data_IF_778330465298
#
_entry.id   IF_778330465298
#
_cell.length_a   1.000
_cell.length_b   1.000
_cell.length_c   1.000
_cell.angle_alpha   90.00
_cell.angle_beta   90.00
_cell.angle_gamma   90.00
#
_symmetry.space_group_name_H-M   'P 1'
#
loop_
_entity.id
_entity.type
_entity.pdbx_description
1 polymer ?
#
# COMPACT_ATOMS: atom_id res chain seq x y z
N UNK A 1 -25.07 -2.04 -52.49
CA UNK A 1 -25.65 -1.31 -51.38
C UNK A 1 -24.54 0.16 -51.59
N UNK A 2 -24.91 1.34 -52.05
CA UNK A 2 -23.75 2.26 -52.17
C UNK A 2 -23.94 2.71 -50.41
N UNK A 3 -23.02 3.59 -50.24
CA UNK A 3 -22.62 4.25 -48.65
C UNK A 3 -24.30 5.03 -48.79
N UNK A 4 -24.68 5.81 -49.38
CA UNK A 4 -25.70 6.63 -50.08
C UNK A 4 -27.53 5.95 -49.85
N UNK A 5 -27.55 4.34 -49.97
CA UNK A 5 -28.31 3.95 -50.09
C UNK A 5 -28.62 3.41 -48.56
N UNK A 6 -27.53 3.33 -47.87
CA UNK A 6 -27.48 2.72 -46.38
C UNK A 6 -27.70 3.79 -45.45
N UNK A 7 -27.43 5.33 -45.66
CA UNK A 7 -27.22 6.63 -44.91
C UNK A 7 -29.36 6.92 -45.45
N UNK A 8 -29.39 6.69 -46.80
CA UNK A 8 -30.80 6.81 -46.46
C UNK A 8 -31.69 5.96 -46.01
N UNK A 9 -31.60 4.87 -45.75
CA UNK A 9 -32.11 3.74 -45.18
C UNK A 9 -31.79 4.06 -43.79
N UNK A 10 -30.86 4.42 -43.20
CA UNK A 10 -30.75 4.37 -41.48
C UNK A 10 -31.75 6.01 -41.45
N UNK A 11 -31.42 6.80 -42.06
CA UNK A 11 -32.68 8.06 -41.82
C UNK A 11 -33.94 7.96 -41.58
N UNK A 12 -34.17 6.96 -42.75
CA UNK A 12 -35.71 6.61 -42.48
C UNK A 12 -36.37 5.97 -41.71
N UNK A 13 -35.48 4.96 -40.92
CA UNK A 13 -35.82 4.14 -39.70
C UNK A 13 -35.76 3.94 -38.24
N UNK A 14 -34.12 5.48 -38.19
CA UNK A 14 -33.73 5.82 -36.91
C UNK A 14 -34.77 5.91 -35.81
N UNK A 15 -35.53 6.99 -36.05
CA UNK A 15 -36.78 7.57 -35.34
C UNK A 15 -37.54 6.74 -34.85
N UNK A 16 -37.85 5.16 -36.36
CA UNK A 16 -38.85 4.08 -35.57
C UNK A 16 -38.37 3.29 -34.62
N UNK A 17 -36.46 2.87 -34.94
CA UNK A 17 -35.55 2.15 -34.43
C UNK A 17 -35.59 2.45 -32.87
N UNK A 18 -35.52 3.85 -32.62
CA UNK A 18 -35.56 4.34 -31.46
C UNK A 18 -36.24 4.38 -30.55
N UNK A 19 -37.58 4.76 -31.58
CA UNK A 19 -38.83 4.79 -30.50
C UNK A 19 -39.80 3.34 -30.02
N UNK A 20 -39.52 2.25 -31.16
CA UNK A 20 -40.08 0.87 -30.84
C UNK A 20 -39.04 0.30 -29.99
N UNK A 21 -37.85 0.30 -29.80
CA UNK A 21 -36.78 -0.55 -29.02
C UNK A 21 -36.86 0.00 -27.34
N UNK A 22 -37.91 -1.12 -26.19
CA UNK A 22 -38.02 -0.49 -24.78
C UNK A 22 -36.64 -0.73 -24.42
N UNK A 23 -35.47 -1.04 -24.86
CA UNK A 23 -34.26 -0.93 -24.49
C UNK A 23 -33.30 0.18 -24.49
N UNK A 24 -33.35 0.75 -25.80
CA UNK A 24 -32.98 1.88 -26.16
C UNK A 24 -33.44 2.95 -26.24
N UNK A 25 -34.93 2.82 -25.85
CA UNK A 25 -35.89 4.19 -25.61
C UNK A 25 -35.47 4.96 -23.83
N UNK A 26 -35.07 3.86 -23.00
CA UNK A 26 -34.82 3.93 -21.44
C UNK A 26 -33.10 4.45 -21.36
N UNK A 27 -32.53 4.74 -22.33
CA UNK A 27 -31.03 5.48 -22.35
C UNK A 27 -30.73 6.91 -22.60
N UNK A 28 -31.04 6.91 -21.92
CA UNK A 28 -30.86 8.64 -22.01
C UNK A 28 -29.45 9.50 -21.02
N UNK A 29 -28.93 8.91 -20.82
CA UNK A 29 -28.22 8.77 -19.26
C UNK A 29 -27.29 8.05 -19.03
N UNK A 30 -25.63 7.51 -18.24
CA UNK A 30 -25.20 6.64 -18.23
C UNK A 30 -25.82 5.60 -17.04
N UNK A 31 -26.64 6.61 -15.93
CA UNK A 31 -27.62 5.84 -15.20
C UNK A 31 -28.42 5.08 -15.49
N UNK A 32 -29.35 5.51 -16.20
CA UNK A 32 -29.74 4.62 -17.14
C UNK A 32 -29.90 3.60 -17.79
N UNK A 33 -28.41 4.06 -19.05
CA UNK A 33 -27.77 2.60 -19.58
C UNK A 33 -27.77 1.14 -18.27
N UNK A 34 -27.42 1.43 -17.26
CA UNK A 34 -26.83 0.80 -16.32
C UNK A 34 -28.81 -0.07 -15.76
N UNK A 35 -29.32 0.73 -15.45
CA UNK A 35 -30.59 0.70 -15.09
C UNK A 35 -31.60 -0.74 -16.07
N UNK A 36 -31.27 -0.17 -17.42
CA UNK A 36 -31.55 -0.96 -18.81
C UNK A 36 -30.66 -2.19 -18.49
N UNK A 37 -29.04 -2.18 -18.32
CA UNK A 37 -28.37 -3.57 -18.16
C UNK A 37 -28.64 -4.36 -17.19
N UNK A 38 -29.13 -3.74 -15.96
CA UNK A 38 -29.42 -4.64 -14.97
C UNK A 38 -30.96 -5.05 -14.85
N UNK A 39 -32.05 -4.65 -15.81
CA UNK A 39 -33.42 -4.83 -15.89
C UNK A 39 -33.13 -6.02 -17.45
N UNK A 40 -32.17 -5.65 -18.12
CA UNK A 40 -32.16 -6.36 -19.74
C UNK A 40 -31.18 -7.27 -20.32
N UNK A 41 -30.26 -6.92 -19.63
CA UNK A 41 -28.62 -7.35 -20.14
C UNK A 41 -28.27 -9.01 -20.03
N UNK A 42 -27.52 -9.07 -20.66
CA UNK A 42 -27.32 -10.75 -21.03
C UNK A 42 -27.15 -11.15 -22.61
N UNK A 43 -27.65 -11.44 -23.36
CA UNK A 43 -27.14 -12.34 -25.24
C UNK A 43 -27.33 -11.14 -26.41
N UNK A 44 -27.97 -10.05 -25.79
CA UNK A 44 -28.48 -8.93 -26.38
C UNK A 44 -27.60 -7.62 -26.15
N UNK A 45 -27.37 -7.46 -24.71
CA UNK A 45 -26.82 -6.15 -24.34
C UNK A 45 -25.77 -6.47 -23.70
N UNK A 46 -24.36 -6.86 -23.97
CA UNK A 46 -23.11 -7.67 -23.42
C UNK A 46 -22.54 -7.07 -21.87
N UNK A 47 -22.63 -5.84 -22.04
CA UNK A 47 -22.20 -5.21 -20.50
C UNK A 47 -22.54 -3.64 -21.20
N UNK A 48 -22.53 -3.01 -19.71
CA UNK A 48 -23.32 -0.99 -20.09
C UNK A 48 -21.58 -0.64 -20.37
N UNK A 49 -20.38 -1.18 -20.60
CA UNK A 49 -19.31 -0.34 -20.43
C UNK A 49 -18.07 -1.71 -20.96
N UNK A 50 -17.36 -1.33 -22.01
CA UNK A 50 -16.33 -2.11 -22.47
C UNK A 50 -14.69 -0.87 -22.36
N UNK A 51 -13.50 -1.59 -21.00
CA UNK A 51 -12.72 -1.22 -20.85
C UNK A 51 -11.69 -1.24 -22.25
N UNK A 52 -11.35 -0.83 -23.17
CA UNK A 52 -10.41 -1.46 -24.39
C UNK A 52 -9.06 -0.90 -24.54
N UNK A 53 -7.80 -1.39 -24.37
CA UNK A 53 -5.95 -0.92 -24.47
C UNK A 53 -6.34 0.35 -25.08
N UNK A 54 -5.07 1.69 -24.40
CA UNK A 54 -4.94 2.89 -25.08
C UNK A 54 -4.54 2.51 -26.33
N UNK A 55 -4.34 1.69 -27.10
CA UNK A 55 -3.43 1.65 -28.46
C UNK A 55 -4.00 0.43 -28.92
N UNK A 56 -5.09 1.09 -30.15
CA UNK A 56 -4.86 -0.01 -31.24
C UNK A 56 -3.87 -0.41 -32.28
N UNK A 57 -2.40 0.19 -31.73
CA UNK A 57 -1.44 -0.07 -32.97
C UNK A 57 -0.27 -0.38 -32.24
N UNK A 58 0.94 -1.52 -32.58
CA UNK A 58 1.51 -1.81 -32.00
C UNK A 58 3.03 -0.78 -31.50
N UNK A 59 3.10 -0.20 -29.89
CA UNK A 59 3.75 1.16 -29.77
C UNK A 59 4.99 0.46 -29.66
N UNK A 60 5.30 -0.64 -29.16
CA UNK A 60 7.10 -1.47 -29.03
C UNK A 60 7.34 -0.80 -30.36
N UNK A 61 8.56 -0.42 -29.99
CA UNK A 61 10.00 0.32 -31.14
C UNK A 61 10.58 -1.01 -31.34
N UNK A 62 10.54 -2.21 -30.67
CA UNK A 62 11.60 -3.80 -30.82
C UNK A 62 10.57 -4.46 -32.20
N UNK A 63 9.02 -3.88 -32.18
CA UNK A 63 8.25 -4.52 -33.17
C UNK A 63 8.88 -4.73 -34.71
N UNK A 64 8.80 -5.73 -35.53
CA UNK A 64 9.16 -5.93 -36.66
C UNK A 64 8.20 -5.25 -37.79
N UNK A 65 6.91 -4.96 -36.97
CA UNK A 65 6.15 -3.97 -38.04
C UNK A 65 6.14 -3.19 -37.97
N UNK A 66 6.65 -2.49 -37.00
CA UNK A 66 7.06 -0.91 -36.31
C UNK A 66 8.05 -0.44 -36.79
N UNK A 67 9.22 -1.39 -37.00
CA UNK A 67 10.29 -0.95 -37.62
C UNK A 67 10.26 -1.05 -39.28
N UNK A 68 9.43 -1.74 -40.00
CA UNK A 68 9.25 -1.79 -40.85
C UNK A 68 8.37 -0.60 -41.48
N UNK A 69 8.03 0.00 -41.00
CA UNK A 69 6.78 1.14 -41.10
C UNK A 69 5.11 1.05 -41.48
N UNK A 70 4.95 -0.29 -40.80
CA UNK A 70 3.48 -1.10 -41.19
C UNK A 70 3.27 -1.14 -39.69
N UNK A 71 2.36 -0.30 -38.91
CA UNK A 71 1.64 0.13 -37.98
C UNK A 71 0.59 -1.05 -38.05
N UNK A 72 0.34 -1.58 -38.14
CA UNK A 72 -0.90 -3.04 -38.38
C UNK A 72 -1.82 -2.63 -37.31
N UNK A 73 -3.02 -2.40 -37.15
CA UNK A 73 -4.09 -2.33 -36.26
C UNK A 73 -3.86 -4.18 -35.46
N UNK A 74 -3.61 -4.07 -34.26
CA UNK A 74 -3.93 -4.96 -33.46
C UNK A 74 -5.42 -5.95 -33.59
N UNK A 75 -5.57 -6.93 -34.63
CA UNK A 75 -6.94 -7.91 -34.36
C UNK A 75 -7.32 -9.23 -33.16
N UNK A 76 -6.07 -9.21 -32.95
CA UNK A 76 -6.35 -10.69 -31.84
C UNK A 76 -6.62 -10.10 -29.94
N UNK A 77 -8.17 -10.41 -30.45
CA UNK A 77 -8.50 -9.85 -29.05
C UNK A 77 -9.39 -10.67 -28.34
N UNK A 78 -8.97 -10.25 -26.79
CA UNK A 78 -10.21 -11.96 -25.72
C UNK A 78 -10.05 -11.02 -25.16
N UNK A 79 -11.43 -11.08 -24.50
CA UNK A 79 -12.44 -10.52 -23.70
C UNK A 79 -13.07 -11.43 -22.54
N UNK A 80 -12.65 -10.42 -21.03
CA UNK A 80 -13.16 -10.91 -20.20
C UNK A 80 -13.84 -10.14 -19.13
N UNK A 81 -15.52 -11.32 -18.76
CA UNK A 81 -15.71 -10.36 -17.97
C UNK A 81 -15.13 -9.85 -16.14
N UNK A 82 -15.75 -8.36 -15.80
CA UNK A 82 -14.87 -7.83 -14.76
C UNK A 82 -15.73 -7.35 -14.09
N UNK A 83 -15.31 -6.84 -12.90
CA UNK A 83 -16.05 -5.14 -11.84
C UNK A 83 -15.38 -3.99 -11.67
N UNK A 84 -16.02 -3.27 -12.20
CA UNK A 84 -15.72 -1.53 -12.50
C UNK A 84 -15.62 -1.39 -10.93
N UNK A 85 -15.24 -0.63 -9.98
CA UNK A 85 -15.83 -0.07 -8.76
C UNK A 85 -15.65 1.42 -8.85
N UNK A 86 -16.90 2.03 -8.99
CA UNK A 86 -17.02 3.38 -9.41
C UNK A 86 -17.35 4.48 -8.15
N UNK A 87 -17.21 5.53 -8.09
CA UNK A 87 -17.41 6.66 -6.81
C UNK A 87 -18.95 6.89 -7.41
N UNK A 88 -19.82 6.60 -7.96
CA UNK A 88 -21.08 7.46 -8.23
C UNK A 88 -21.82 6.11 -8.39
N UNK A 89 -21.88 5.14 -8.89
CA UNK A 89 -22.75 4.40 -9.36
C UNK A 89 -22.42 2.79 -9.18
N UNK A 90 -21.22 2.61 -7.50
CA UNK A 90 -21.20 1.70 -7.24
C UNK A 90 -20.28 0.52 -7.76
N UNK A 91 -20.37 -0.86 -7.90
CA UNK A 91 -19.85 -1.74 -8.69
C UNK A 91 -20.69 -1.97 -10.07
N UNK A 92 -19.97 -2.10 -10.88
CA UNK A 92 -20.63 -2.15 -12.26
C UNK A 92 -19.60 -2.97 -13.12
N UNK A 93 -20.84 -4.20 -13.91
CA UNK A 93 -20.08 -5.13 -14.32
C UNK A 93 -19.66 -5.15 -15.71
N UNK A 94 -18.39 -4.97 -15.99
CA UNK A 94 -17.43 -4.61 -17.09
C UNK A 94 -16.91 -5.35 -18.05
N UNK A 95 -16.88 -5.52 -19.13
CA UNK A 95 -16.22 -5.68 -20.14
C UNK A 95 -15.03 -5.64 -20.14
N UNK A 96 -13.72 -6.41 -19.93
CA UNK A 96 -12.10 -6.06 -20.64
C UNK A 96 -11.41 -6.92 -22.27
N UNK A 97 -11.16 -5.76 -22.36
CA UNK A 97 -10.88 -6.02 -23.89
C UNK A 97 -8.91 -6.22 -23.41
N UNK A 98 -8.29 -6.93 -24.06
CA UNK A 98 -6.57 -7.20 -23.93
C UNK A 98 -6.40 -7.67 -25.41
N UNK A 99 -5.41 -6.64 -26.42
CA UNK A 99 -4.90 -7.44 -27.78
C UNK A 99 -3.75 -7.86 -27.49
N UNK A 100 -3.10 -8.55 -28.48
CA UNK A 100 -2.28 -8.77 -28.66
C UNK A 100 -0.92 -8.25 -30.16
N UNK A 101 -0.10 -7.81 -30.21
CA UNK A 101 0.22 -8.10 -31.00
C UNK A 101 1.07 -9.55 -31.83
N UNK A 102 0.55 -9.93 -32.92
CA UNK A 102 1.30 -10.97 -33.72
C UNK A 102 2.45 -10.42 -34.29
N UNK A 103 3.18 -9.36 -34.23
CA UNK A 103 4.43 -9.25 -34.52
C UNK A 103 5.59 -9.39 -33.47
N UNK A 104 5.24 -8.92 -32.41
CA UNK A 104 5.79 -9.31 -31.25
C UNK A 104 5.50 -9.94 -30.06
N UNK A 105 4.54 -10.20 -30.10
CA UNK A 105 3.73 -11.11 -28.91
C UNK A 105 3.07 -9.98 -27.44
N UNK A 106 3.26 -8.58 -27.81
CA UNK A 106 3.33 -8.04 -26.77
C UNK A 106 1.60 -7.68 -26.55
N UNK A 107 1.20 -7.84 -25.26
CA UNK A 107 -0.38 -7.70 -24.82
C UNK A 107 -0.33 -6.69 -24.09
N UNK A 108 -1.72 -6.11 -24.95
CA UNK A 108 -1.76 -4.50 -24.35
C UNK A 108 -3.11 -4.61 -23.43
N UNK A 109 -3.32 -4.04 -21.90
CA UNK A 109 -4.03 -4.05 -21.32
C UNK A 109 -5.15 -2.52 -21.70
N UNK A 110 -5.64 -2.35 -20.64
CA UNK A 110 -6.36 -0.97 -20.37
C UNK A 110 -5.58 0.06 -19.76
N UNK A 111 -4.57 -0.87 -18.88
CA UNK A 111 -3.69 0.22 -17.96
C UNK A 111 -2.38 -0.19 -18.03
N UNK A 112 -1.97 -1.32 -18.68
CA UNK A 112 -0.41 -0.99 -18.83
C UNK A 112 -0.34 -2.27 -19.98
N UNK A 113 0.79 -2.97 -20.77
CA UNK A 113 0.85 -3.84 -21.51
C UNK A 113 2.15 -5.01 -20.88
N UNK A 114 2.50 -5.75 -21.43
CA UNK A 114 2.64 -6.90 -20.92
C UNK A 114 3.92 -7.81 -21.77
N UNK A 115 5.17 -7.03 -21.83
CA UNK A 115 6.56 -7.34 -22.44
C UNK A 115 7.25 -8.85 -22.45
N UNK A 116 7.33 -9.30 -22.97
CA UNK A 116 8.67 -10.35 -22.78
C UNK A 116 9.76 -9.90 -22.99
N UNK A 117 10.86 -9.74 -22.54
CA UNK A 117 12.02 -9.58 -22.31
C UNK A 117 12.96 -10.25 -23.10
N UNK A 118 14.49 -10.11 -23.47
CA UNK A 118 15.33 -11.28 -23.72
C UNK A 118 15.94 -12.44 -22.91
N UNK A 119 15.68 -11.57 -21.25
CA UNK A 119 15.92 -12.81 -20.09
C UNK A 119 14.93 -13.96 -20.45
N UNK A 120 13.69 -13.87 -21.08
CA UNK A 120 12.42 -14.67 -21.18
C UNK A 120 11.80 -14.29 -19.51
N UNK A 121 12.15 -12.89 -19.22
CA UNK A 121 11.06 -12.83 -18.05
C UNK A 121 9.82 -11.83 -18.57
N UNK A 122 8.46 -12.07 -17.65
CA UNK A 122 7.09 -11.11 -18.33
C UNK A 122 7.64 -9.95 -17.56
N UNK A 123 7.38 -8.65 -18.25
CA UNK A 123 6.72 -7.51 -17.09
C UNK A 123 6.21 -6.88 -18.16
N UNK A 124 4.89 -5.96 -16.86
CA UNK A 124 4.35 -5.32 -17.06
C UNK A 124 4.69 -4.16 -16.94
N UNK A 125 4.55 -3.26 -18.14
CA UNK A 125 4.91 -1.66 -18.29
C UNK A 125 3.76 -1.07 -18.08
N UNK A 126 3.64 0.10 -17.67
CA UNK A 126 2.32 0.81 -17.42
C UNK A 126 2.21 1.76 -18.60
N UNK A 127 1.29 2.40 -19.14
CA UNK A 127 1.39 3.28 -19.86
C UNK A 127 2.20 4.75 -19.20
N UNK A 128 2.80 5.05 -20.41
CA UNK A 128 3.44 6.73 -20.07
C UNK A 128 2.58 7.47 -20.62
N UNK A 129 2.00 8.29 -19.57
CA UNK A 129 0.62 9.40 -19.79
C UNK A 129 1.37 10.20 -18.66
N UNK A 130 1.01 11.77 -19.08
CA UNK A 130 1.38 12.74 -18.34
C UNK A 130 0.21 13.10 -17.15
N UNK A 131 -0.91 12.46 -17.31
CA UNK A 131 -1.71 12.22 -16.66
C UNK A 131 -2.12 10.80 -15.88
N UNK A 132 -2.25 10.69 -14.73
CA UNK A 132 -3.17 9.45 -14.03
C UNK A 132 -3.83 8.92 -14.91
N UNK A 133 -4.04 7.60 -15.04
CA UNK A 133 -5.06 6.77 -16.01
C UNK A 133 -6.28 6.73 -14.96
N UNK A 134 -8.03 6.99 -15.67
CA UNK A 134 -8.93 6.98 -15.25
C UNK A 134 -9.03 5.96 -14.42
N UNK A 135 -8.74 4.95 -14.74
CA UNK A 135 -9.48 3.70 -13.86
C UNK A 135 -7.87 2.71 -14.25
N UNK A 136 -7.97 2.02 -13.12
CA UNK A 136 -6.42 1.09 -12.70
C UNK A 136 -6.99 -0.32 -12.33
N UNK A 137 -6.04 -1.32 -12.71
CA UNK A 137 -6.28 -2.70 -12.17
C UNK A 137 -5.70 -3.35 -11.36
N UNK A 138 -6.68 -3.36 -9.88
CA UNK A 138 -6.21 -3.82 -8.48
C UNK A 138 -6.44 -5.54 -8.52
N UNK A 139 -6.66 -6.34 -9.54
CA UNK A 139 -7.03 -7.68 -9.65
C UNK A 139 -7.16 -8.28 -11.11
N UNK A 140 -6.88 -9.18 -11.25
CA UNK A 140 -7.63 -9.97 -12.69
C UNK A 140 -8.40 -9.82 -13.29
N UNK A 141 -9.76 -9.58 -12.13
CA UNK A 141 -10.98 -9.55 -12.80
C UNK A 141 -11.63 -8.19 -12.22
N UNK A 142 -10.79 -7.48 -11.36
CA UNK A 142 -11.41 -6.10 -10.62
C UNK A 142 -10.57 -5.02 -11.22
N UNK A 143 -11.24 -3.58 -11.34
CA UNK A 143 -10.88 -2.38 -11.92
C UNK A 143 -11.20 -1.49 -10.95
N UNK A 144 -10.52 -0.45 -10.69
CA UNK A 144 -11.27 0.79 -9.33
C UNK A 144 -10.62 2.11 -10.11
N UNK A 145 -12.02 3.24 -10.20
CA UNK A 145 -11.57 4.79 -10.70
C UNK A 145 -10.59 5.37 -9.59
N UNK A 146 -10.06 5.47 -10.06
CA UNK A 146 -8.43 6.61 -9.88
C UNK A 146 -9.14 7.42 -8.90
N UNK A 147 -10.08 8.15 -9.38
CA UNK A 147 -10.90 8.70 -8.39
C UNK A 147 -11.64 8.38 -6.63
N UNK A 148 -11.88 6.94 -6.47
CA UNK A 148 -12.60 6.82 -6.01
C UNK A 148 -11.24 6.13 -4.94
N UNK A 149 -10.33 5.59 -5.94
CA UNK A 149 -9.17 5.38 -4.83
C UNK A 149 -7.91 6.61 -4.52
N UNK A 150 -8.23 7.64 -4.88
CA UNK A 150 -7.97 8.79 -4.10
C UNK A 150 -8.32 9.01 -2.52
N UNK A 151 -10.29 9.13 -2.63
CA UNK A 151 -11.02 9.24 -1.67
C UNK A 151 -10.37 8.55 -0.85
N UNK A 152 -10.52 7.19 -0.59
CA UNK A 152 -9.77 6.06 0.06
C UNK A 152 -8.41 6.48 0.45
N UNK A 153 -7.25 6.97 -0.18
CA UNK A 153 -6.21 7.48 0.01
C UNK A 153 -6.26 8.92 1.15
N UNK A 154 -7.10 9.77 0.58
CA UNK A 154 -7.44 10.87 1.58
C UNK A 154 -8.34 10.50 3.30
N UNK A 155 -8.96 9.33 2.37
CA UNK A 155 -10.07 9.23 4.41
C UNK A 155 -8.47 8.47 4.95
N UNK A 156 -7.81 7.76 4.23
CA UNK A 156 -6.88 6.75 5.16
C UNK A 156 -5.82 7.81 5.39
N UNK A 157 -5.49 9.03 4.89
CA UNK A 157 -4.46 10.24 5.44
C UNK A 157 -5.15 11.10 6.29
N UNK A 158 -6.08 11.47 6.48
CA UNK A 158 -7.36 12.86 7.14
C UNK A 158 -7.93 12.14 7.77
N UNK A 159 -8.27 11.13 7.83
CA UNK A 159 -8.91 10.49 9.04
C UNK A 159 -8.32 10.50 10.13
N UNK A 160 -8.95 11.20 10.92
CA UNK A 160 -8.59 11.53 12.24
C UNK A 160 -8.13 10.19 13.36
N UNK A 161 -8.46 9.39 12.90
CA UNK A 161 -8.06 7.77 13.49
C UNK A 161 -7.42 7.14 12.79
N UNK A 162 -6.18 6.30 12.49
CA UNK A 162 -5.68 5.46 11.90
C UNK A 162 -6.33 3.83 12.07
N UNK A 163 -7.01 4.00 12.84
CA UNK A 163 -7.84 2.79 13.53
C UNK A 163 -9.35 2.51 12.90
N UNK A 164 -10.12 3.81 12.67
CA UNK A 164 -11.24 4.01 12.02
C UNK A 164 -11.24 3.92 10.27
N UNK A 165 -9.95 4.30 9.86
CA UNK A 165 -9.72 4.16 8.72
C UNK A 165 -8.68 3.39 7.86
N UNK A 166 -8.69 2.34 8.23
CA UNK A 166 -8.11 1.05 7.62
C UNK A 166 -8.39 0.54 6.16
N UNK A 167 -8.04 0.35 5.40
CA UNK A 167 -8.37 -0.28 3.87
C UNK A 167 -9.61 -1.21 3.95
N UNK A 168 -9.91 -1.67 5.00
CA UNK A 168 -11.11 -2.55 6.19
C UNK A 168 -11.93 -1.74 5.94
N UNK A 169 -11.78 -0.80 6.20
CA UNK A 169 -13.63 0.34 6.64
C UNK A 169 -13.69 0.75 5.34
N UNK A 170 -12.38 1.34 4.70
CA UNK A 170 -12.91 1.75 3.12
C UNK A 170 -13.40 0.91 2.55
N UNK A 171 -13.24 -0.20 2.13
CA UNK A 171 -14.20 -1.24 1.66
C UNK A 171 -15.52 -1.54 2.11
N UNK A 172 -15.46 -1.94 3.44
CA UNK A 172 -17.05 -1.48 4.09
C UNK A 172 -17.76 -0.07 4.09
N UNK A 173 -17.18 1.08 4.04
CA UNK A 173 -18.10 2.14 3.77
C UNK A 173 -18.46 1.75 2.42
N UNK A 174 -17.78 1.63 1.25
CA UNK A 174 -18.31 1.68 0.24
C UNK A 174 -18.89 0.64 -0.15
N UNK A 175 -18.85 -0.72 0.50
CA UNK A 175 -20.13 -1.57 0.65
C UNK A 175 -21.68 -1.16 0.87
N UNK A 176 -21.17 -0.64 2.10
CA UNK A 176 -22.57 -0.15 2.71
C UNK A 176 -23.11 1.09 2.17
N UNK A 177 -22.47 1.41 1.32
CA UNK A 177 -22.66 2.87 0.63
C UNK A 177 -23.55 2.41 -0.70
N UNK A 178 -23.26 1.22 -1.12
CA UNK A 178 -23.37 1.22 -2.55
C UNK A 178 -24.12 -0.76 -2.41
N UNK A 179 -24.61 -1.21 -1.48
CA UNK A 179 -25.49 -2.01 -1.29
C UNK A 179 -26.74 -1.81 -2.40
N UNK A 180 -26.72 -2.26 -3.47
CA UNK A 180 -27.94 -2.54 -4.50
C UNK A 180 -27.87 -4.10 -4.48
N UNK A 181 -28.97 -4.77 -3.93
CA UNK A 181 -29.37 -6.11 -4.52
C UNK A 181 -29.35 -6.92 -5.77
N UNK A 182 -29.15 -5.67 -6.55
CA UNK A 182 -29.09 -6.33 -8.01
C UNK A 182 -28.06 -5.49 -9.23
N UNK A 183 -26.92 -4.87 -8.51
CA UNK A 183 -25.66 -4.28 -9.58
C UNK A 183 -25.36 -5.15 -10.43
N UNK A 184 -25.16 -6.69 -10.19
CA UNK A 184 -24.46 -7.66 -11.51
C UNK A 184 -25.86 -8.13 -11.63
N UNK A 185 -25.59 -8.48 -12.64
CA UNK A 185 -26.71 -10.03 -13.18
C UNK A 185 -26.15 -11.50 -13.10
N UNK A 186 -27.18 -12.32 -12.57
CA UNK A 186 -27.34 -13.34 -12.04
C UNK A 186 -26.10 -14.14 -12.90
N UNK A 187 -26.47 -13.69 -14.01
CA UNK A 187 -25.57 -14.76 -15.13
C UNK A 187 -23.65 -14.32 -15.21
N UNK A 188 -23.67 -13.22 -14.43
CA UNK A 188 -22.15 -12.67 -14.59
C UNK A 188 -21.17 -13.58 -13.83
N UNK A 189 -20.16 -13.61 -14.08
CA UNK A 189 -18.69 -14.99 -13.62
C UNK A 189 -18.26 -14.55 -12.98
N UNK A 190 -18.59 -12.77 -12.34
CA UNK A 190 -17.57 -12.54 -11.49
C UNK A 190 -18.60 -11.64 -10.43
N UNK A 191 -18.14 -11.60 -9.03
CA UNK A 191 -18.83 -11.33 -8.03
C UNK A 191 -18.05 -9.84 -7.94
N UNK A 192 -19.32 -8.99 -7.52
CA UNK A 192 -18.48 -7.69 -7.19
C UNK A 192 -18.57 -7.48 -5.59
N UNK A 193 -17.27 -8.31 -5.28
CA UNK A 193 -16.84 -8.55 -3.43
C UNK A 193 -15.66 -7.42 -3.60
N UNK A 194 -15.62 -6.49 -2.95
CA UNK A 194 -14.58 -5.48 -2.23
C UNK A 194 -13.89 -5.99 -1.39
N UNK A 195 -12.73 -6.23 -1.72
CA UNK A 195 -11.45 -6.70 -0.45
C UNK A 195 -10.74 -5.44 -0.04
N UNK A 196 -10.32 -5.48 1.36
CA UNK A 196 -9.18 -4.21 1.76
C UNK A 196 -7.59 -4.58 1.17
N UNK A 197 -7.85 -5.67 0.28
CA UNK A 197 -6.16 -5.76 -0.73
C UNK A 197 -6.43 -5.20 -1.26
N UNK A 198 -7.42 -4.74 -2.52
CA UNK A 198 -7.30 -4.03 -3.61
C UNK A 198 -7.95 -2.61 -3.38
N UNK A 199 -8.17 -1.96 -1.74
CA UNK A 199 -7.61 -0.73 -1.99
C UNK A 199 -6.17 -0.55 -1.41
N UNK A 200 -5.19 -1.25 -0.79
CA UNK A 200 -4.47 -1.15 -0.68
C UNK A 200 -3.50 -1.47 -1.56
N UNK A 201 -3.77 -2.40 -3.08
CA UNK A 201 -3.46 -2.50 -4.52
C UNK A 201 -3.32 -1.18 -5.05
N UNK A 202 -4.52 -0.50 -4.98
CA UNK A 202 -4.85 0.90 -5.73
C UNK A 202 -4.27 1.90 -4.79
N UNK A 203 -3.89 1.98 -4.08
CA UNK A 203 -2.99 2.97 -3.06
C UNK A 203 -1.43 2.94 -3.68
N UNK A 204 -1.30 1.52 -3.54
CA UNK A 204 0.15 1.14 -4.03
C UNK A 204 0.49 1.65 -5.65
N UNK A 205 -0.33 1.12 -6.05
CA UNK A 205 -0.59 1.80 -8.21
C UNK A 205 -0.32 3.08 -7.89
N UNK A 206 -1.17 3.83 -7.01
CA UNK A 206 -1.54 5.27 -7.32
C UNK A 206 0.01 6.13 -7.40
N UNK A 207 0.39 5.40 -5.89
CA UNK A 207 1.74 6.20 -5.53
C UNK A 207 3.00 6.05 -6.40
N UNK A 208 3.07 4.57 -6.98
CA UNK A 208 4.47 4.17 -7.43
C UNK A 208 3.66 5.21 -9.14
N UNK A 209 3.16 5.02 -9.78
CA UNK A 209 2.82 5.87 -10.99
C UNK A 209 3.00 7.35 -10.92
N UNK A 210 2.39 7.91 -9.82
CA UNK A 210 2.77 9.42 -9.39
C UNK A 210 4.15 9.73 -9.21
N UNK A 211 4.92 8.65 -8.54
CA UNK A 211 6.09 8.47 -8.31
C UNK A 211 7.09 8.70 -9.87
N UNK A 212 6.96 7.54 -10.58
CA UNK A 212 7.13 7.85 -11.91
C UNK A 212 6.94 8.56 -12.93
N UNK A 213 5.78 9.15 -12.92
CA UNK A 213 5.64 10.37 -13.51
C UNK A 213 5.94 11.52 -13.11
N UNK A 214 6.84 12.13 -11.93
CA UNK A 214 7.35 13.26 -11.48
C UNK A 214 8.90 13.39 -11.81
N UNK A 215 9.28 12.34 -12.19
CA UNK A 215 10.46 12.01 -12.41
C UNK A 215 10.65 11.49 -14.45
N UNK A 216 9.82 11.58 -14.93
CA UNK A 216 9.43 11.03 -16.28
C UNK A 216 10.27 9.62 -16.41
N UNK A 217 9.98 8.31 -15.33
CA UNK A 217 10.46 7.17 -15.75
C UNK A 217 8.84 6.38 -16.11
N UNK A 218 9.03 5.30 -16.39
CA UNK A 218 8.01 4.15 -16.26
C UNK A 218 7.80 3.28 -15.57
N UNK A 219 6.82 3.17 -14.65
CA UNK A 219 6.41 2.32 -13.75
C UNK A 219 6.73 0.33 -14.29
N UNK A 220 7.42 -0.30 -14.15
CA UNK A 220 7.86 -1.84 -15.02
C UNK A 220 7.98 -2.65 -13.27
N UNK A 221 6.61 -3.85 -13.38
CA UNK A 221 6.74 -4.64 -12.44
C UNK A 221 6.68 -6.43 -13.15
N UNK A 222 7.10 -7.47 -12.32
CA UNK A 222 6.55 -8.87 -12.80
C UNK A 222 5.52 -9.13 -12.98
N UNK A 223 5.46 -9.62 -14.69
CA UNK A 223 3.63 -10.37 -14.17
C UNK A 223 3.41 -11.72 -13.53
N UNK A 224 4.48 -12.55 -13.78
CA UNK A 224 4.57 -13.97 -13.31
C UNK A 224 4.31 -14.00 -11.58
N UNK A 225 4.80 -13.13 -10.94
CA UNK A 225 4.57 -12.74 -9.22
C UNK A 225 3.24 -12.71 -8.62
N UNK A 226 2.77 -13.02 -7.68
CA UNK A 226 1.72 -12.83 -6.79
C UNK A 226 1.06 -11.59 -6.54
N UNK A 227 -0.33 -10.98 -6.70
CA UNK A 227 -0.66 -9.63 -7.03
C UNK A 227 -0.17 -9.08 -5.49
N UNK A 228 -0.04 -9.78 -4.17
CA UNK A 228 0.14 -9.00 -3.10
C UNK A 228 1.45 -8.23 -2.70
N UNK A 229 2.84 -9.26 -3.55
CA UNK A 229 3.41 -9.12 -3.80
C UNK A 229 4.43 -8.35 -4.37
N UNK A 230 3.51 -7.83 -5.75
CA UNK A 230 4.35 -7.33 -7.35
C UNK A 230 4.78 -6.37 -7.28
N UNK A 231 4.20 -5.18 -6.04
CA UNK A 231 4.66 -3.67 -6.25
C UNK A 231 5.78 -3.67 -4.98
N UNK A 232 6.35 -4.82 -4.44
CA UNK A 232 7.18 -5.24 -3.03
C UNK A 232 8.90 -4.45 -3.43
N UNK A 233 9.25 -5.02 -4.81
CA UNK A 233 10.36 -4.82 -5.03
C UNK A 233 11.00 -3.34 -5.50
N UNK A 234 9.46 -2.84 -6.17
CA UNK A 234 9.81 -1.27 -6.58
C UNK A 234 9.06 -0.45 -5.30
N UNK A 235 8.56 -0.78 -4.33
CA UNK A 235 8.30 0.29 -3.01
C UNK A 235 9.29 0.17 -2.50
N UNK A 236 10.30 -1.09 -2.31
CA UNK A 236 11.67 -1.23 -1.83
C UNK A 236 12.47 -0.08 -2.15
N UNK A 237 12.81 -0.59 -3.76
CA UNK A 237 13.52 0.74 -4.59
C UNK A 237 13.34 2.11 -4.29
N UNK A 238 12.06 2.31 -4.66
CA UNK A 238 11.66 4.28 -3.86
C UNK A 238 12.13 4.33 -2.56
N UNK A 239 11.69 3.69 -1.20
CA UNK A 239 12.12 3.39 0.35
C UNK A 239 13.58 3.97 -0.01
N UNK A 240 14.32 3.01 -0.72
CA UNK A 240 16.17 2.92 -1.19
C UNK A 240 16.53 4.36 -1.49
N UNK A 241 15.58 5.15 -2.70
CA UNK A 241 16.21 6.38 -3.17
C UNK A 241 15.46 7.51 -2.59
N UNK A 242 14.66 7.45 -1.52
CA UNK A 242 14.62 8.26 -0.59
C UNK A 242 15.23 8.01 0.55
N UNK A 243 15.52 6.74 1.26
CA UNK A 243 17.06 6.78 1.61
C UNK A 243 18.12 7.33 1.71
N UNK A 244 18.32 7.23 0.79
CA UNK A 244 19.91 7.74 0.23
C UNK A 244 20.07 9.19 -0.63
N UNK A 245 18.86 9.65 -0.84
CA UNK A 245 18.62 11.10 -1.82
C UNK A 245 17.84 12.08 -0.61
N UNK A 246 17.13 11.52 0.13
CA UNK A 246 16.50 12.45 1.20
C UNK A 246 14.84 12.34 0.23
N UNK A 247 13.97 13.14 0.81
CA UNK A 247 12.69 13.33 0.25
C UNK A 247 13.11 14.93 -0.62
N UNK A 248 12.12 15.30 -1.25
CA UNK A 248 11.80 16.59 -2.15
C UNK A 248 12.13 17.54 -1.34
N UNK A 249 11.38 17.70 -0.05
CA UNK A 249 11.47 18.85 1.03
C UNK A 249 12.64 18.39 1.63
N UNK A 250 13.51 17.76 1.41
CA UNK A 250 14.56 17.91 2.48
C UNK A 250 15.43 19.35 2.44
N UNK A 251 15.16 20.02 1.27
CA UNK A 251 15.93 21.39 1.27
C UNK A 251 14.75 21.94 1.24
N UNK A 252 13.65 22.45 2.07
CA UNK A 252 12.80 23.24 2.36
C UNK A 252 13.27 23.92 2.92
N UNK A 253 12.95 25.23 2.35
CA UNK A 253 13.46 27.27 3.42
C UNK A 253 12.51 27.69 2.85
N UNK A 254 11.70 27.87 3.42
CA UNK A 254 10.75 28.78 3.88
C UNK A 254 11.10 29.83 4.60
N UNK A 255 10.35 31.35 4.73
CA UNK A 255 10.40 32.07 6.07
C UNK A 255 10.32 31.53 7.27
N UNK A 256 9.60 30.41 7.55
CA UNK A 256 9.43 29.95 8.79
C UNK A 256 9.88 29.11 9.26
N UNK A 257 11.21 28.56 8.40
CA UNK A 257 12.01 27.24 8.72
C UNK A 257 13.20 28.06 8.84
N UNK A 258 13.45 29.43 7.90
CA UNK A 258 14.70 30.01 7.79
C UNK A 258 14.26 31.49 8.19
N UNK A 259 14.97 31.87 9.24
CA UNK A 259 15.34 33.23 9.16
C UNK A 259 16.88 33.98 9.66
N UNK A 260 16.86 34.86 8.80
CA UNK A 260 17.87 35.97 8.58
C UNK A 260 17.78 36.78 9.57
N UNK A 261 18.63 37.51 10.38
CA UNK A 261 18.91 38.26 11.52
C UNK A 261 19.80 39.06 11.39
N UNK A 262 20.25 40.31 11.49
CA UNK A 262 21.50 41.32 11.51
C UNK A 262 21.51 41.21 13.16
N UNK A 263 22.73 40.36 13.33
CA UNK A 263 23.55 41.00 14.85
C UNK A 263 23.59 42.51 14.58
N UNK A 264 24.35 42.65 16.26
CA UNK A 264 24.67 43.52 16.72
C UNK A 264 25.85 44.08 15.87
N UNK A 265 26.58 43.61 15.37
CA UNK A 265 27.52 43.96 14.78
C UNK A 265 27.63 44.52 12.98
N UNK A 266 26.44 44.68 12.71
CA UNK A 266 25.57 44.32 11.02
C UNK A 266 26.04 43.33 10.32
N UNK A 267 26.32 42.04 11.11
CA UNK A 267 26.59 41.06 10.33
C UNK A 267 25.30 40.16 9.78
N UNK A 268 25.00 39.46 8.83
CA UNK A 268 23.98 38.83 8.66
C UNK A 268 24.15 37.27 8.90
N UNK A 269 23.06 36.91 9.85
CA UNK A 269 23.58 35.41 10.96
C UNK A 269 21.66 34.62 10.12
N UNK A 270 22.04 33.67 9.84
CA UNK A 270 20.93 32.91 9.51
C UNK A 270 20.60 31.66 10.57
N UNK A 271 19.38 31.43 10.65
CA UNK A 271 19.04 30.02 11.44
C UNK A 271 17.93 29.35 10.90
N UNK A 272 18.61 27.95 10.85
CA UNK A 272 17.94 27.30 10.60
C UNK A 272 18.11 25.99 11.09
N UNK A 273 16.84 25.89 12.03
CA UNK A 273 15.83 24.59 13.00
C UNK A 273 15.39 23.91 12.53
N UNK A 274 15.97 22.63 12.59
CA UNK A 274 14.93 20.99 13.00
C UNK A 274 14.52 20.36 14.59
N UNK A 275 13.60 19.93 14.15
CA UNK A 275 12.82 19.33 15.75
C UNK A 275 12.88 17.47 15.08
N UNK A 276 13.12 16.61 15.52
CA UNK A 276 13.37 15.24 15.51
C UNK A 276 12.44 14.49 16.47
N UNK A 277 11.75 13.56 16.24
CA UNK A 277 10.43 13.41 17.04
C UNK A 277 10.36 11.84 16.79
N UNK A 278 9.58 11.06 17.11
CA UNK A 278 9.55 9.82 17.13
C UNK A 278 7.35 9.59 16.98
N UNK A 279 7.34 9.18 15.93
CA UNK A 279 5.81 8.61 15.72
C UNK A 279 5.62 7.27 16.17
N UNK A 280 4.52 6.92 16.87
CA UNK A 280 4.21 5.33 16.59
C UNK A 280 3.68 4.73 15.90
N UNK A 281 4.21 4.66 14.58
CA UNK A 281 3.69 3.56 13.58
C UNK A 281 4.54 2.13 14.10
N UNK A 282 3.71 1.44 15.01
CA UNK A 282 5.10 0.17 15.42
C UNK A 282 4.40 -0.66 14.40
N UNK A 283 4.90 -1.28 13.42
CA UNK A 283 4.56 -2.35 12.60
C UNK A 283 5.74 -3.71 13.05
N UNK A 284 4.74 -5.10 12.89
CA UNK A 284 5.71 -6.08 13.33
C UNK A 284 6.89 -6.35 12.70
N UNK A 285 7.73 -6.63 13.69
CA UNK A 285 9.54 -6.95 13.66
C UNK A 285 9.79 -7.84 13.79
N UNK A 286 10.89 -8.48 13.65
CA UNK A 286 12.10 -9.37 14.31
C UNK A 286 11.89 -9.56 15.29
N UNK A 287 12.23 -10.52 16.16
CA UNK A 287 11.67 -10.45 18.07
C UNK A 287 13.63 -10.36 18.25
N UNK A 288 14.48 -10.46 17.64
CA UNK A 288 16.36 -10.10 17.91
C UNK A 288 15.65 -8.29 18.15
N UNK A 289 16.70 -8.10 19.00
CA UNK A 289 16.83 -6.59 18.87
C UNK A 289 17.77 -6.20 17.75
N UNK A 290 17.23 -4.40 17.10
CA UNK A 290 17.92 -4.40 16.11
C UNK A 290 18.12 -4.92 14.74
N UNK A 291 17.32 -6.16 14.95
CA UNK A 291 17.42 -6.56 13.52
C UNK A 291 16.54 -5.71 12.71
N UNK A 292 16.85 -5.19 11.46
CA UNK A 292 15.92 -5.03 10.32
C UNK A 292 15.43 -6.43 9.41
N UNK A 293 15.68 -6.81 9.41
CA UNK A 293 15.25 -8.18 8.76
C UNK A 293 13.96 -8.08 8.73
N UNK A 294 12.94 -8.15 7.23
CA UNK A 294 12.12 -8.64 6.87
C UNK A 294 11.02 -9.32 7.45
N UNK A 295 10.26 -9.68 7.78
CA UNK A 295 9.00 -10.82 8.44
C UNK A 295 8.74 -11.34 7.02
N UNK A 296 8.44 -12.55 7.02
CA UNK A 296 7.41 -13.16 6.15
C UNK A 296 6.22 -13.17 5.76
N UNK A 297 5.53 -12.80 7.37
CA UNK A 297 4.53 -12.63 7.71
C UNK A 297 4.41 -12.12 8.67
N UNK A 298 3.44 -10.96 8.76
CA UNK A 298 2.85 -10.33 9.67
C UNK A 298 2.78 -11.05 11.34
N UNK A 299 2.42 -12.08 11.13
CA UNK A 299 2.22 -13.53 11.96
C UNK A 299 3.21 -13.98 12.69
N UNK A 300 4.65 -13.52 12.05
CA UNK A 300 5.62 -14.12 12.31
C UNK A 300 6.08 -13.53 13.58
N UNK A 301 6.99 -14.28 14.23
CA UNK A 301 7.83 -13.25 15.44
C UNK A 301 9.47 -13.19 15.04
N UNK A 302 9.66 -13.61 13.77
CA UNK A 302 11.10 -13.74 13.62
C UNK A 302 11.78 -13.63 11.96
N UNK A 303 12.21 -13.08 11.49
CA UNK A 303 13.05 -12.69 10.14
C UNK A 303 13.41 -14.28 9.62
N UNK A 304 13.47 -14.59 8.15
CA UNK A 304 14.11 -15.67 7.75
C UNK A 304 15.25 -16.18 8.41
N UNK A 305 16.52 -15.00 8.52
CA UNK A 305 17.63 -15.26 9.14
C UNK A 305 17.70 -15.43 10.94
N UNK A 306 16.59 -15.56 11.27
CA UNK A 306 16.07 -15.95 13.09
C UNK A 306 15.31 -16.63 13.36
N UNK A 307 14.89 -17.19 11.91
CA UNK A 307 14.01 -18.69 12.23
C UNK A 307 14.19 -19.75 13.60
N UNK A 308 13.80 -19.56 14.68
CA UNK A 308 13.99 -20.98 15.83
C UNK A 308 15.65 -21.13 16.19
N UNK A 309 15.75 -21.50 17.07
CA UNK A 309 16.66 -22.76 17.63
C UNK A 309 17.45 -23.18 16.18
N UNK A 310 18.46 -23.64 16.05
CA UNK A 310 19.26 -24.78 15.47
C UNK A 310 18.07 -25.95 15.03
N UNK A 311 17.33 -26.08 15.82
CA UNK A 311 16.95 -27.50 15.58
C UNK A 311 15.39 -27.10 15.16
N UNK A 312 14.67 -27.87 14.67
CA UNK A 312 13.20 -27.44 13.96
C UNK A 312 12.25 -27.31 15.02
N UNK A 313 11.08 -26.76 14.29
CA UNK A 313 9.97 -26.32 15.02
C UNK A 313 9.20 -27.99 15.32
N UNK A 314 8.86 -28.52 16.64
CA UNK A 314 8.26 -29.45 16.65
C UNK A 314 7.07 -29.96 15.68
N UNK A 315 6.22 -28.65 15.66
CA UNK A 315 4.72 -28.83 15.01
C UNK A 315 4.70 -27.47 14.25
N UNK A 316 3.46 -27.38 13.26
CA UNK A 316 3.37 -25.74 12.46
C UNK A 316 2.48 -25.30 13.65
N UNK A 317 2.11 -25.73 15.01
CA UNK A 317 1.31 -25.31 15.84
C UNK A 317 1.90 -24.66 17.30
N UNK A 318 3.69 -25.20 17.10
CA UNK A 318 4.29 -24.51 18.49
C UNK A 318 5.37 -24.09 17.77
N UNK A 319 5.41 -23.08 18.61
CA UNK A 319 7.05 -22.14 18.58
C UNK A 319 8.39 -22.62 18.79
N UNK A 320 8.17 -24.12 19.89
CA UNK A 320 9.71 -24.32 20.84
C UNK A 320 9.78 -25.78 19.79
N UNK A 321 11.05 -25.49 19.86
CA UNK A 321 11.67 -27.22 19.16
C UNK A 321 11.33 -28.04 19.75
N UNK A 322 12.12 -29.32 19.39
CA UNK A 322 12.01 -30.70 20.20
C UNK A 322 12.57 -30.49 21.34
N UNK A 323 13.03 -29.32 22.23
CA UNK A 323 13.88 -29.83 23.75
C UNK A 323 12.15 -29.74 24.37
N UNK A 324 12.42 -30.30 25.83
CA UNK A 324 11.32 -30.34 26.35
C UNK A 324 11.02 -29.13 27.38
N UNK A 325 12.92 -28.72 27.77
CA UNK A 325 12.37 -26.91 28.30
C UNK A 325 12.34 -26.03 27.86
N UNK A 326 12.36 -25.68 26.37
CA UNK A 326 11.39 -24.88 25.17
C UNK A 326 9.94 -25.52 25.31
N UNK A 327 9.52 -26.36 24.87
CA UNK A 327 8.17 -26.67 25.32
C UNK A 327 7.68 -26.62 26.26
N UNK A 328 8.12 -26.83 27.59
CA UNK A 328 7.70 -26.30 29.00
C UNK A 328 6.98 -24.70 28.93
N UNK A 329 8.25 -24.04 28.61
CA UNK A 329 8.32 -22.43 28.18
C UNK A 329 6.83 -21.78 27.01
N UNK A 330 6.81 -22.77 26.05
CA UNK A 330 5.13 -22.62 25.24
C UNK A 330 4.27 -22.71 25.87
N UNK A 331 4.49 -23.99 26.83
CA UNK A 331 2.91 -24.52 27.51
C UNK A 331 2.56 -23.43 28.60
N UNK A 332 3.80 -23.00 29.55
CA UNK A 332 3.92 -21.93 30.42
C UNK A 332 3.35 -20.46 29.87
N UNK A 333 3.92 -19.99 28.59
CA UNK A 333 2.98 -19.27 27.63
C UNK A 333 2.06 -18.86 27.59
N UNK A 334 1.27 -19.98 27.00
CA UNK A 334 -0.16 -20.23 26.29
C UNK A 334 -0.61 -20.23 27.67
N UNK A 335 -0.77 -21.09 28.80
CA UNK A 335 -1.53 -21.01 30.50
C UNK A 335 -1.40 -19.55 30.72
N UNK A 336 -0.68 -18.95 30.77
CA UNK A 336 -0.43 -16.95 31.01
C UNK A 336 -1.20 -16.81 29.98
N UNK A 337 -1.39 -16.81 28.70
CA UNK A 337 -2.76 -16.32 27.83
C UNK A 337 -3.70 -16.27 28.62
N UNK A 338 -4.36 -17.43 28.83
CA UNK A 338 -5.52 -18.20 28.84
C UNK A 338 -5.99 -17.87 30.18
N UNK A 339 -4.84 -16.94 31.06
CA UNK A 339 -5.19 -16.36 32.57
C UNK A 339 -6.22 -15.60 32.58
N UNK A 340 -7.43 -15.66 33.04
CA UNK A 340 -8.66 -14.67 33.31
C UNK A 340 -8.34 -13.47 32.93
N UNK A 341 -7.36 -12.96 33.78
CA UNK A 341 -6.99 -11.89 34.71
C UNK A 341 -6.26 -11.21 33.18
N UNK A 342 -5.56 -11.71 32.69
CA UNK A 342 -4.78 -10.96 31.45
C UNK A 342 -6.06 -11.02 30.33
N UNK A 343 -6.80 -11.78 30.22
CA UNK A 343 -8.13 -11.46 29.06
C UNK A 343 -9.01 -10.41 29.41
N UNK A 344 -9.31 -10.26 31.15
CA UNK A 344 -10.00 -9.09 31.34
C UNK A 344 -8.98 -7.95 31.23
N UNK A 345 -7.85 -7.70 31.37
CA UNK A 345 -6.96 -6.49 30.93
C UNK A 345 -6.76 -6.79 29.63
N UNK A 346 -6.94 -6.93 28.57
CA UNK A 346 -6.91 -7.31 27.20
C UNK A 346 -7.99 -6.76 27.24
N UNK A 347 -9.77 -7.22 27.20
CA UNK A 347 -10.51 -6.81 27.47
C UNK A 347 -10.82 -5.37 27.50
N UNK A 348 -10.47 -5.11 29.19
CA UNK A 348 -10.39 -3.54 29.46
C UNK A 348 -10.13 -2.51 28.39
N UNK A 349 -8.34 -2.73 28.50
CA UNK A 349 -7.62 -2.05 27.53
C UNK A 349 -8.51 -2.15 26.06
N UNK A 350 -9.19 -2.57 25.67
CA UNK A 350 -9.67 -2.56 24.26
C UNK A 350 -11.10 -1.35 24.49
N UNK A 351 -11.60 -1.55 25.79
CA UNK A 351 -12.98 -0.66 25.88
C UNK A 351 -12.32 0.47 26.47
N UNK A 352 -11.20 0.81 27.28
CA UNK A 352 -10.29 2.11 27.98
C UNK A 352 -10.09 2.70 26.12
N UNK A 353 -9.71 2.14 25.44
CA UNK A 353 -9.16 2.36 24.10
C UNK A 353 -10.21 2.33 23.20
N UNK A 354 -11.60 2.53 23.09
CA UNK A 354 -12.83 3.39 22.95
C UNK A 354 -13.34 4.68 23.54
N UNK A 355 -13.02 4.30 24.96
CA UNK A 355 -13.66 5.42 25.98
C UNK A 355 -13.24 6.45 26.27
N UNK A 356 -11.92 6.55 26.34
CA UNK A 356 -10.98 7.38 26.52
C UNK A 356 -10.56 8.42 25.10
N UNK A 357 -11.18 7.77 23.45
CA UNK A 357 -10.57 8.54 22.93
C UNK A 357 -11.75 9.40 22.53
N UNK A 358 -12.77 9.17 22.97
CA UNK A 358 -13.98 10.31 22.64
C UNK A 358 -14.02 11.37 23.72
N UNK A 359 -12.61 11.52 24.62
CA UNK A 359 -12.47 12.72 25.37
C UNK A 359 -11.26 13.30 25.03
N UNK A 360 -10.51 12.82 24.16
CA UNK A 360 -9.38 13.54 23.26
C UNK A 360 -7.79 13.55 24.31
N UNK A 361 -8.29 12.51 25.15
CA UNK A 361 -6.39 12.17 25.97
C UNK A 361 -5.77 11.67 25.47
N UNK A 362 -4.32 12.20 25.14
CA UNK A 362 -3.39 10.95 24.51
C UNK A 362 -3.21 10.32 25.21
N UNK A 363 -3.40 8.56 24.72
CA UNK A 363 -2.88 7.65 25.20
C UNK A 363 -1.38 7.22 24.64
N UNK A 364 -0.72 7.86 25.78
CA UNK A 364 0.49 7.39 25.95
C UNK A 364 0.73 5.96 26.71
N UNK A 365 1.93 5.26 25.99
CA UNK A 365 1.97 4.08 26.25
C UNK A 365 1.88 2.56 25.95
N UNK A 366 2.24 2.39 24.87
CA UNK A 366 2.32 0.58 24.86
C UNK A 366 3.85 -0.14 25.31
N UNK A 367 4.30 0.04 26.34
CA UNK A 367 5.01 -0.26 26.96
C UNK A 367 5.03 -1.84 26.39
N UNK A 368 6.13 -2.56 26.11
CA UNK A 368 6.27 -4.48 25.93
C UNK A 368 6.25 -5.30 26.86
N UNK A 369 4.95 -5.05 27.57
CA UNK A 369 5.00 -5.74 28.95
C UNK A 369 5.12 -7.31 29.21
N UNK A 370 4.62 -8.10 28.11
CA UNK A 370 4.39 -9.68 28.16
C UNK A 370 4.57 -10.63 26.90
N UNK A 371 6.03 -10.37 26.45
CA UNK A 371 6.09 -10.91 24.46
C UNK A 371 7.13 -12.18 25.26
N UNK A 372 8.17 -11.78 26.54
CA UNK A 372 9.22 -12.41 26.38
C UNK A 372 8.78 -13.40 28.40
N UNK A 373 9.18 -14.73 27.88
CA UNK A 373 9.22 -15.32 29.36
C UNK A 373 10.81 -15.92 29.46
N UNK A 374 11.02 -15.63 30.84
CA UNK A 374 12.23 -15.94 31.36
C UNK A 374 12.22 -16.91 32.21
N UNK A 375 12.85 -18.22 32.43
CA UNK A 375 12.51 -19.30 32.94
C UNK A 375 14.09 -19.36 33.25
N UNK A 376 14.28 -19.80 34.85
CA UNK A 376 16.31 -20.13 35.25
C UNK A 376 15.81 -21.79 35.58
N UNK A 377 16.87 -22.61 34.89
CA UNK A 377 16.75 -23.99 35.02
C UNK A 377 17.78 -23.96 36.09
N UNK A 378 17.70 -25.26 37.00
CA UNK A 378 18.70 -25.72 37.89
C UNK A 378 19.58 -26.93 37.46
N UNK A 379 20.61 -26.46 36.93
CA UNK A 379 21.61 -27.35 36.07
C UNK A 379 22.00 -28.71 37.47
N UNK A 380 21.70 -29.52 36.93
CA UNK A 380 21.91 -30.77 37.98
C UNK A 380 23.83 -30.42 37.63
N UNK A 381 24.16 -30.85 39.49
CA UNK A 381 24.91 -31.21 39.94
C UNK A 381 26.26 -30.24 39.72
N UNK A 382 26.95 -29.27 40.32
CA UNK A 382 28.30 -28.69 40.52
C UNK A 382 28.04 -27.25 40.36
N UNK A 383 28.65 -26.36 41.62
CA UNK A 383 28.31 -24.68 41.15
C UNK A 383 29.05 -24.42 40.11
N UNK A 384 28.45 -23.86 39.03
CA UNK A 384 28.62 -22.90 37.80
C UNK A 384 27.36 -22.81 37.07
N UNK A 385 27.14 -21.56 37.16
CA UNK A 385 25.41 -20.34 36.33
C UNK A 385 24.45 -21.63 36.32
N UNK A 386 23.24 -20.82 36.92
CA UNK A 386 22.14 -20.69 36.48
C UNK A 386 22.27 -20.43 34.61
N UNK A 387 21.83 -21.61 34.03
CA UNK A 387 21.78 -20.78 32.61
C UNK A 387 20.14 -20.08 32.72
N UNK A 388 19.82 -18.95 32.28
CA UNK A 388 18.58 -18.38 32.27
C UNK A 388 18.16 -18.73 30.34
N UNK A 389 17.13 -19.21 30.31
CA UNK A 389 16.27 -19.74 29.35
C UNK A 389 15.55 -18.38 28.62
N UNK A 390 15.95 -17.80 27.94
CA UNK A 390 14.95 -16.49 27.60
C UNK A 390 13.99 -16.79 25.99
N UNK A 391 13.21 -17.20 26.09
CA UNK A 391 11.82 -17.25 25.04
C UNK A 391 11.16 -16.41 25.03
N UNK A 392 11.23 -15.92 23.57
CA UNK A 392 10.03 -14.90 22.85
C UNK A 392 9.08 -15.10 22.30
N UNK A 393 8.03 -15.37 22.83
CA UNK A 393 6.62 -16.21 21.98
C UNK A 393 5.92 -14.70 21.24
N UNK A 394 5.97 -13.64 22.44
CA UNK A 394 5.11 -13.02 21.65
C UNK A 394 5.43 -11.73 20.91
N UNK A 395 5.03 -11.15 19.87
CA UNK A 395 5.52 -10.23 18.49
C UNK A 395 6.27 -9.19 18.92
N UNK A 396 7.07 -9.10 18.81
CA UNK A 396 7.77 -7.68 18.81
C UNK A 396 7.40 -6.34 18.22
N UNK A 397 7.48 -5.11 18.10
CA UNK A 397 6.89 -4.06 17.04
C UNK A 397 7.92 -3.25 16.51
N UNK A 398 8.28 -2.43 16.19
CA UNK A 398 9.10 -1.46 15.85
C UNK A 398 9.04 -0.47 16.94
N UNK A 399 9.89 0.29 17.23
CA UNK A 399 9.81 1.56 18.79
C UNK A 399 8.99 2.51 17.82
N UNK A 400 9.71 2.99 17.06
CA UNK A 400 8.90 4.37 16.75
C UNK A 400 9.39 4.59 15.42
N UNK A 401 8.52 5.54 14.18
CA UNK A 401 8.94 5.80 13.34
C UNK A 401 10.04 7.13 13.50
N UNK A 402 11.11 7.45 13.07
CA UNK A 402 11.54 8.66 13.70
C UNK A 402 11.29 9.81 12.67
N UNK A 403 11.17 10.88 12.86
CA UNK A 403 10.82 11.98 11.38
C UNK A 403 11.73 13.55 12.23
N UNK A 404 11.99 13.80 11.00
CA UNK A 404 12.87 15.07 10.92
C UNK A 404 12.44 16.52 10.47
N UNK A 405 11.85 16.93 11.25
CA UNK A 405 10.42 17.90 11.05
C UNK A 405 11.13 19.40 10.96
N UNK A 406 10.81 20.53 9.81
CA UNK A 406 11.16 22.05 9.94
C UNK A 406 10.37 22.33 10.19
N UNK A 407 10.64 23.44 11.50
CA UNK A 407 9.48 24.63 11.89
C UNK A 407 7.70 24.84 11.52
N UNK A 408 7.60 24.62 10.27
CA UNK A 408 7.02 25.12 9.38
C UNK A 408 5.71 23.72 9.29
N UNK A 409 6.54 23.01 9.96
CA UNK A 409 5.61 21.12 9.83
C UNK A 409 6.00 20.49 8.78
N UNK A 410 6.97 20.68 7.86
CA UNK A 410 7.75 20.16 6.59
C UNK A 410 8.66 18.72 7.18
N UNK A 411 7.84 17.35 6.83
CA UNK A 411 8.90 16.18 7.01
C UNK A 411 9.88 16.47 6.15
N UNK A 412 11.20 16.25 6.54
CA UNK A 412 12.39 16.59 6.02
C UNK A 412 12.74 15.33 5.48
N UNK A 413 13.19 14.05 6.57
CA UNK A 413 13.41 12.79 6.82
C UNK A 413 12.78 12.27 7.59
N UNK A 414 12.68 10.48 7.49
CA UNK A 414 11.55 9.32 8.28
C UNK A 414 13.10 8.66 8.14
N UNK A 415 13.23 7.65 9.62
CA UNK A 415 13.63 6.83 9.64
C UNK A 415 12.92 5.66 10.80
N UNK A 416 13.18 4.52 10.35
CA UNK A 416 12.05 3.91 11.09
C UNK A 416 13.16 3.21 12.19
N UNK A 417 12.69 3.17 13.55
CA UNK A 417 13.95 2.41 14.68
C UNK A 417 13.00 1.27 15.07
N UNK A 418 14.03 -0.26 15.35
CA UNK A 418 13.34 -0.87 15.35
C UNK A 418 13.35 -1.21 16.86
N UNK A 419 14.10 -1.35 18.11
CA UNK A 419 14.33 -1.44 19.35
C UNK A 419 14.40 0.00 20.16
N UNK A 420 15.28 0.97 20.28
CA UNK A 420 15.34 2.17 21.14
C UNK A 420 15.50 3.35 20.06
N UNK A 421 15.07 3.99 20.59
CA UNK A 421 15.78 5.88 20.29
C UNK A 421 16.91 6.15 21.05
N UNK A 422 18.08 5.28 21.03
CA UNK A 422 19.52 6.15 21.34
C UNK A 422 20.05 6.93 20.67
N UNK A 423 20.66 8.04 21.43
CA UNK A 423 21.01 8.86 20.86
C UNK A 423 22.21 8.69 19.86
N UNK A 424 22.42 7.89 19.92
CA UNK A 424 23.65 7.34 19.24
C UNK A 424 22.97 6.61 18.09
N UNK A 425 21.77 6.07 17.86
CA UNK A 425 20.78 6.11 16.42
C UNK A 425 20.40 7.54 15.38
N UNK A 426 19.85 8.26 16.71
CA UNK A 426 19.32 9.58 16.33
C UNK A 426 20.67 10.13 15.44
N UNK A 427 21.78 10.37 16.44
CA UNK A 427 23.11 11.31 15.68
C UNK A 427 23.14 10.49 14.44
N UNK A 428 23.36 9.23 14.30
CA UNK A 428 23.51 8.59 13.00
C UNK A 428 22.58 8.76 11.86
N UNK A 429 21.39 8.68 12.50
CA UNK A 429 19.98 9.32 11.16
C UNK A 429 20.15 11.22 10.71
N UNK A 430 20.15 11.72 11.48
CA UNK A 430 20.73 12.97 11.60
C UNK A 430 22.31 12.94 10.55
N UNK A 431 23.35 12.70 10.62
CA UNK A 431 24.50 12.58 9.97
C UNK A 431 24.45 12.65 8.88
N UNK A 432 22.94 11.46 8.54
CA UNK A 432 22.95 11.12 7.15
C UNK A 432 22.40 11.41 6.21
N UNK A 433 21.45 12.05 6.73
CA UNK A 433 19.67 12.61 6.51
C UNK A 433 20.53 14.17 5.90
N UNK A 434 21.77 14.74 6.48
CA UNK A 434 22.82 16.16 5.99
C UNK A 434 24.26 15.75 5.22
N UNK A 435 24.17 14.25 5.18
CA UNK A 435 25.67 14.56 4.28
C UNK A 435 25.71 15.11 3.20
N UNK A 436 26.57 16.09 2.89
CA UNK A 436 26.65 16.57 1.88
C UNK A 436 25.65 17.63 1.51
N UNK A 437 24.76 17.98 2.63
CA UNK A 437 23.84 18.71 2.26
C UNK A 437 23.49 20.10 3.34
N UNK A 438 23.46 21.45 3.30
CA UNK A 438 23.28 22.58 4.43
C UNK A 438 22.64 21.50 5.97
N UNK A 439 24.06 21.65 6.76
CA UNK A 439 23.51 21.26 8.43
C UNK A 439 22.28 22.36 9.18
N UNK A 440 21.46 22.08 9.35
CA UNK A 440 20.89 22.78 10.75
C UNK A 440 21.58 22.97 11.57
N UNK A 441 21.67 24.67 12.04
CA UNK A 441 22.00 25.30 12.97
C UNK A 441 21.88 24.90 14.72
N UNK A 442 20.47 24.65 14.58
CA UNK A 442 19.84 24.01 15.73
C UNK A 442 19.04 22.61 15.52
N UNK A 443 19.18 21.96 16.15
CA UNK A 443 18.57 20.62 16.40
C UNK A 443 18.14 20.11 17.55
N UNK A 444 16.61 19.88 17.82
CA UNK A 444 15.73 19.61 18.59
C UNK A 444 15.22 18.38 18.95
N UNK A 445 15.57 17.50 20.06
CA UNK A 445 15.62 16.30 20.44
C UNK A 445 14.65 16.06 21.26
N UNK A 446 13.56 15.67 21.92
CA UNK A 446 13.19 15.71 22.89
C UNK A 446 14.26 14.05 23.57
N UNK A 447 14.69 14.13 24.58
CA UNK A 447 15.00 12.83 25.17
C UNK A 447 14.36 12.39 26.36
N UNK A 448 13.76 11.32 26.47
CA UNK A 448 13.22 11.35 28.20
C UNK A 448 14.23 10.78 28.86
N UNK A 449 15.02 11.19 29.56
CA UNK A 449 15.93 11.35 30.62
C UNK A 449 15.97 12.57 30.98
N UNK A 450 15.40 13.12 32.17
CA UNK A 450 14.68 14.48 32.39
C UNK A 450 16.01 15.56 32.85
N UNK A 451 17.38 15.11 33.34
CA UNK A 451 18.34 15.74 33.62
C UNK A 451 19.37 16.25 32.26
N UNK A 452 19.06 15.99 31.28
CA UNK A 452 19.85 17.20 30.14
C UNK A 452 19.27 17.48 28.97
N UNK A 453 18.47 18.87 28.76
CA UNK A 453 18.40 19.44 26.95
C UNK A 453 19.63 19.41 27.13
N UNK A 454 19.99 18.65 25.83
CA UNK A 454 21.12 18.74 24.86
C UNK A 454 20.66 19.43 24.03
N UNK A 455 21.06 20.78 24.19
CA UNK A 455 21.08 21.69 23.02
C UNK A 455 22.28 20.97 22.31
N UNK A 456 22.19 20.92 20.73
CA UNK A 456 23.57 20.52 20.74
C UNK A 456 23.69 21.72 18.97
N UNK A 457 24.89 22.16 19.31
CA UNK A 457 25.43 23.18 18.85
C UNK A 457 25.68 22.74 17.28
#
# INVERSE_FOLDING_TARGET
>A
MELEDADACWSAVKDVVWAEDKILGGVKNEAALHNTFSAFGGMVYASPKSLWPLTFVCINSDCPYVKNGKALKLQTTVEHNTILYTLSMGPVPVRTHHTTCEGCGVVYHPDYFVKTMSTNERLRHYYDSKELPEIIQVATHHFIETKLAKIWTNSMLYGWCIKMNSASNCARVYERTFVVDKAVPDDWTVQANIQPEFVYDAFKILALLQYHQRRNTQLCVPQECDQANRFDDEMERINQEIYEHGQPEIDHRCEKCVRTLINKQDDVCEVFAVVCDGVTVGRPCCGVPHCEGRLLSTRDAFCEKHLGCDRPVKSKNSKACDLLEHQALEDQYHETEKAAFQLKLRYERSQKANTNWDKGEEILDTSNGNSALEASIPTGKGKKKTAKIRAQFGRRRTHNEQLIIAPCGMILARQTFYHSEVFSAVAKFVKHTFQHRRKPNHFIFDWTNPDVMCSIV
#
